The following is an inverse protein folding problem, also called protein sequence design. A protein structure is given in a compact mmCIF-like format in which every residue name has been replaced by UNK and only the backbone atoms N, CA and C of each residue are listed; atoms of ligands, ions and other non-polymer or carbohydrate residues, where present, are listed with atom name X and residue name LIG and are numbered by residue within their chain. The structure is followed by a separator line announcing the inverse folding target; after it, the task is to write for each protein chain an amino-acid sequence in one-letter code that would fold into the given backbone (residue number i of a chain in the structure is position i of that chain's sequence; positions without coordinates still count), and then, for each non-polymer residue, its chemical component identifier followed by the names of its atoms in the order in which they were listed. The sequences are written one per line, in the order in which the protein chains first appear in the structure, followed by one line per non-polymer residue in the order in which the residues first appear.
data_IF_238247120279
#
_entry.id   IF_238247120279
#
_cell.length_a   1.000
_cell.length_b   1.000
_cell.length_c   1.000
_cell.angle_alpha   90.00
_cell.angle_beta   90.00
_cell.angle_gamma   90.00
#
_symmetry.space_group_name_H-M   'P 1'
#
loop_
_entity.id
_entity.type
_entity.pdbx_description
1 polymer ?
#
# COMPACT_ATOMS: atom_id res chain seq x y z
N UNK A 1 -15.40 43.39 -15.37
CA UNK A 1 -14.16 43.60 -14.89
C UNK A 1 -13.40 44.14 -15.87
N UNK A 2 -12.60 45.51 -16.15
CA UNK A 2 -11.75 45.76 -16.98
C UNK A 2 -10.47 45.15 -16.83
N UNK A 3 -9.69 44.01 -17.92
CA UNK A 3 -8.50 43.65 -17.85
C UNK A 3 -7.56 44.26 -18.56
N UNK A 4 -6.64 44.38 -16.96
CA UNK A 4 -5.10 45.30 -17.18
C UNK A 4 -3.83 44.03 -17.90
N UNK A 5 -3.35 44.67 -18.53
CA UNK A 5 -2.10 43.94 -19.21
C UNK A 5 -0.93 44.87 -19.03
N UNK A 6 0.14 44.81 -17.80
CA UNK A 6 1.16 45.84 -17.81
C UNK A 6 1.30 47.03 -17.30
N UNK A 7 -0.30 46.87 -15.89
CA UNK A 7 -0.75 48.24 -15.86
C UNK A 7 -1.41 49.30 -16.84
N UNK A 8 -1.79 48.77 -18.25
CA UNK A 8 -2.72 49.51 -19.07
C UNK A 8 -4.09 49.15 -19.16
N UNK A 9 -5.19 49.20 -19.33
CA UNK A 9 -6.31 48.94 -19.57
C UNK A 9 -6.38 48.29 -20.76
N UNK A 10 -6.91 46.99 -21.16
CA UNK A 10 -7.31 46.76 -22.45
C UNK A 10 -8.51 47.15 -22.65
N UNK A 11 -8.35 48.19 -23.75
CA UNK A 11 -9.94 48.82 -24.35
C UNK A 11 -10.55 47.66 -25.63
N UNK A 12 -9.31 47.04 -26.21
CA UNK A 12 -9.76 46.11 -27.40
C UNK A 12 -10.90 44.87 -26.97
N UNK A 13 -12.21 45.03 -27.19
CA UNK A 13 -13.16 44.25 -27.14
C UNK A 13 -12.87 42.82 -27.50
N UNK A 14 -11.84 42.41 -28.76
CA UNK A 14 -11.41 41.03 -29.00
C UNK A 14 -11.23 40.81 -28.22
N UNK A 15 -9.45 41.49 -27.83
CA UNK A 15 -8.76 41.03 -27.27
C UNK A 15 -9.04 40.32 -25.86
N UNK A 16 -9.92 41.42 -24.99
CA UNK A 16 -10.81 40.80 -23.69
C UNK A 16 -11.10 39.55 -23.71
N UNK A 17 -11.94 39.43 -24.57
CA UNK A 17 -12.54 37.90 -25.25
C UNK A 17 -11.81 37.05 -25.18
N UNK A 18 -10.47 36.79 -26.03
CA UNK A 18 -9.84 36.36 -26.16
C UNK A 18 -8.88 35.77 -24.57
N UNK A 19 -8.62 36.81 -24.10
CA UNK A 19 -7.98 36.34 -22.60
C UNK A 19 -9.21 35.68 -21.75
N UNK A 20 -10.42 36.04 -21.60
CA UNK A 20 -11.45 35.03 -20.98
C UNK A 20 -11.50 34.24 -21.65
N UNK A 21 -11.45 33.66 -22.77
CA UNK A 21 -11.74 32.15 -23.14
C UNK A 21 -10.40 31.17 -22.82
N UNK A 22 -9.49 32.18 -23.21
CA UNK A 22 -7.72 31.67 -22.53
C UNK A 22 -8.12 31.32 -21.01
N UNK A 23 -8.42 31.91 -20.36
CA UNK A 23 -8.50 31.60 -18.84
C UNK A 23 -9.57 29.81 -18.66
N UNK A 24 -10.67 30.69 -19.25
CA UNK A 24 -11.69 29.65 -19.32
C UNK A 24 -11.19 28.41 -19.48
N UNK A 25 -10.82 27.43 -20.73
CA UNK A 25 -9.87 26.75 -21.34
C UNK A 25 -9.09 26.70 -20.24
N UNK A 26 -7.95 27.38 -19.78
CA UNK A 26 -6.96 26.57 -18.87
C UNK A 26 -7.70 25.90 -17.35
N UNK A 27 -9.01 26.77 -17.16
CA UNK A 27 -9.47 26.03 -15.97
C UNK A 27 -9.80 25.11 -16.29
N UNK A 28 -10.44 25.14 -17.30
CA UNK A 28 -11.57 23.53 -18.06
C UNK A 28 -10.65 22.50 -18.47
N UNK A 29 -9.15 22.46 -18.49
CA UNK A 29 -8.35 22.04 -18.71
C UNK A 29 -7.57 21.20 -17.16
N UNK A 30 -7.31 22.20 -16.60
CA UNK A 30 -6.93 21.84 -14.91
C UNK A 30 -8.15 20.85 -14.28
N UNK A 31 -9.45 21.22 -14.08
CA UNK A 31 -10.52 20.59 -13.67
C UNK A 31 -10.89 19.08 -14.49
N UNK A 32 -10.33 18.91 -15.56
CA UNK A 32 -10.27 17.71 -16.81
C UNK A 32 -9.19 16.74 -16.08
N UNK A 33 -8.52 17.84 -16.20
CA UNK A 33 -7.03 16.77 -15.29
C UNK A 33 -7.25 16.12 -13.96
N UNK A 34 -7.83 16.94 -13.24
CA UNK A 34 -8.09 16.01 -12.11
C UNK A 34 -9.32 15.37 -11.96
N UNK A 35 -10.31 15.41 -12.30
CA UNK A 35 -11.44 14.24 -12.55
C UNK A 35 -10.85 13.49 -13.54
N UNK A 36 -10.50 13.36 -15.33
CA UNK A 36 -10.26 12.40 -15.49
C UNK A 36 -9.06 11.53 -15.14
N UNK A 37 -7.93 11.92 -14.43
CA UNK A 37 -6.87 11.35 -13.87
C UNK A 37 -6.34 10.97 -12.73
N UNK A 38 -6.58 12.47 -12.02
CA UNK A 38 -6.41 12.34 -10.51
C UNK A 38 -7.16 11.28 -9.62
N UNK A 39 -8.37 11.81 -10.45
CA UNK A 39 -9.47 10.95 -9.00
C UNK A 39 -9.63 9.40 -9.50
N UNK A 40 -9.98 9.00 -10.48
CA UNK A 40 -9.50 7.56 -11.12
C UNK A 40 -8.26 6.76 -10.52
N UNK A 41 -7.09 7.62 -10.33
CA UNK A 41 -5.57 7.42 -9.64
C UNK A 41 -5.71 7.04 -8.35
N UNK A 42 -6.57 7.99 -7.57
CA UNK A 42 -6.81 7.17 -6.33
C UNK A 42 -7.78 6.45 -5.95
N UNK A 43 -9.13 6.59 -6.60
CA UNK A 43 -9.58 5.34 -6.47
C UNK A 43 -9.07 3.97 -6.51
N UNK A 44 -8.53 3.78 -7.93
CA UNK A 44 -7.77 2.37 -8.16
C UNK A 44 -6.90 2.26 -6.81
N UNK A 45 -5.90 3.25 -6.18
CA UNK A 45 -5.38 2.76 -5.20
C UNK A 45 -6.10 2.45 -4.15
N UNK A 46 -7.03 3.35 -3.69
CA UNK A 46 -7.99 2.85 -2.48
C UNK A 46 -8.55 1.86 -2.54
N UNK A 47 -9.26 1.66 -4.14
CA UNK A 47 -9.86 -0.03 -4.07
C UNK A 47 -8.96 -1.01 -4.09
N UNK A 48 -7.65 -0.75 -4.91
CA UNK A 48 -6.82 -2.30 -4.99
C UNK A 48 -6.22 -2.21 -3.27
N UNK A 49 -5.91 -1.45 -2.39
CA UNK A 49 -5.46 -1.26 -1.37
C UNK A 49 -6.14 -2.00 -0.57
N UNK A 50 -7.91 -2.13 -0.41
CA UNK A 50 -8.79 -2.35 0.31
C UNK A 50 -9.25 -3.17 -0.04
N UNK A 51 -8.95 -4.40 -1.26
CA UNK A 51 -9.28 -4.89 -1.58
C UNK A 51 -7.71 -5.97 -1.48
N UNK A 52 -6.52 -5.68 -1.49
CA UNK A 52 -5.43 -6.15 -1.05
C UNK A 52 -5.28 -6.78 0.58
N UNK A 53 -6.05 -5.91 1.87
CA UNK A 53 -5.99 -5.75 2.86
C UNK A 53 -6.55 -6.98 2.96
N UNK A 54 -8.14 -7.15 2.56
CA UNK A 54 -8.96 -8.21 2.84
C UNK A 54 -8.51 -8.98 2.04
N UNK A 55 -8.04 -9.58 0.74
CA UNK A 55 -7.26 -10.52 0.22
C UNK A 55 -6.06 -11.33 1.46
N UNK A 56 -5.53 -10.26 2.03
CA UNK A 56 -4.52 -11.07 2.80
C UNK A 56 -5.05 -11.32 4.47
N UNK A 57 -5.87 -10.59 4.76
CA UNK A 57 -6.71 -10.14 6.11
C UNK A 57 -7.54 -11.61 6.27
N UNK A 58 -8.19 -12.08 5.55
CA UNK A 58 -9.54 -12.72 5.46
C UNK A 58 -8.76 -14.53 5.56
N UNK A 59 -7.87 -14.55 4.31
CA UNK A 59 -7.03 -15.91 4.52
C UNK A 59 -5.84 -15.83 5.95
N UNK A 60 -5.12 -15.07 6.29
CA UNK A 60 -4.59 -15.07 7.18
C UNK A 60 -5.37 -15.54 8.79
N UNK A 61 -6.53 -14.70 8.96
CA UNK A 61 -7.27 -15.27 9.69
C UNK A 61 -8.25 -16.88 10.12
N UNK A 62 -8.13 -17.04 8.66
CA UNK A 62 -8.83 -18.54 8.11
C UNK A 62 -7.70 -19.66 8.54
N UNK A 63 -6.70 -18.93 7.97
CA UNK A 63 -5.27 -20.11 7.90
C UNK A 63 -4.41 -20.06 9.09
N UNK A 64 -4.81 -18.84 10.20
CA UNK A 64 -3.63 -18.85 11.46
C UNK A 64 -4.52 -19.62 12.50
N UNK A 65 -5.42 -20.53 12.81
CA UNK A 65 -5.96 -21.32 13.57
C UNK A 65 -5.75 -22.62 12.87
N UNK A 66 -5.96 -22.68 11.37
CA UNK A 66 -5.48 -24.01 10.94
C UNK A 66 -3.38 -24.12 11.25
N UNK A 67 -3.34 -23.55 11.03
CA UNK A 67 -1.40 -23.42 11.30
C UNK A 67 -1.44 -23.65 12.53
N UNK A 68 -1.72 -23.19 13.35
CA UNK A 68 -1.67 -23.03 15.16
C UNK A 68 -2.36 -24.85 15.34
N UNK A 69 -2.89 -25.29 14.69
CA UNK A 69 -3.21 -26.44 15.48
C UNK A 69 -2.52 -27.85 14.56
N UNK A 70 -2.38 -26.95 13.19
CA UNK A 70 -1.15 -28.40 12.53
C UNK A 70 0.21 -28.06 13.07
N UNK A 71 0.71 -27.08 13.15
CA UNK A 71 1.68 -27.08 14.00
C UNK A 71 1.86 -27.42 15.14
N UNK A 72 0.94 -27.39 16.19
CA UNK A 72 0.64 -28.24 17.42
C UNK A 72 0.75 -29.40 17.43
N UNK A 73 -0.04 -30.14 15.93
CA UNK A 73 -0.15 -31.75 16.11
C UNK A 73 1.12 -32.18 15.41
N UNK A 74 1.58 -31.35 14.68
CA UNK A 74 2.79 -31.75 14.38
C UNK A 74 4.11 -32.10 15.03
N UNK A 75 4.17 -30.88 16.10
CA UNK A 75 4.70 -30.74 17.36
C UNK A 75 4.89 -31.98 18.26
N UNK A 76 3.70 -32.36 18.28
CA UNK A 76 3.29 -33.77 18.99
C UNK A 76 3.57 -34.68 18.71
N UNK A 77 3.72 -35.35 17.21
CA UNK A 77 3.96 -36.01 16.44
C UNK A 77 5.29 -36.36 16.63
N UNK A 78 6.33 -35.47 16.45
CA UNK A 78 7.72 -35.25 16.11
C UNK A 78 8.30 -35.17 17.84
N UNK A 79 8.18 -34.85 18.52
CA UNK A 79 8.05 -34.64 20.14
C UNK A 79 8.69 -36.03 20.40
N UNK A 80 8.05 -37.00 20.53
CA UNK A 80 8.92 -38.72 20.45
C UNK A 80 10.24 -38.64 19.45
N UNK A 81 10.05 -38.41 18.51
CA UNK A 81 11.65 -38.63 17.42
C UNK A 81 12.62 -37.88 17.88
N UNK A 82 12.16 -36.26 18.67
CA UNK A 82 12.97 -35.69 18.78
C UNK A 82 13.62 -35.98 20.84
N UNK A 83 13.13 -36.48 21.36
CA UNK A 83 13.21 -36.80 22.56
C UNK A 83 14.23 -38.56 22.15
N UNK A 84 14.34 -38.95 21.39
CA UNK A 84 14.76 -40.31 21.08
C UNK A 84 15.97 -39.63 21.11
N UNK A 85 16.00 -38.97 19.92
CA UNK A 85 17.33 -37.97 19.30
C UNK A 85 18.33 -37.76 20.20
N UNK A 86 17.85 -36.63 20.89
CA UNK A 86 18.26 -36.23 22.21
C UNK A 86 18.74 -37.55 23.26
N UNK A 87 18.23 -38.64 23.36
CA UNK A 87 18.53 -39.90 24.39
C UNK A 87 19.79 -40.25 23.52
N UNK A 88 19.81 -40.36 22.05
CA UNK A 88 20.67 -41.43 21.61
C UNK A 88 21.85 -40.13 21.19
N UNK A 89 21.93 -38.86 21.49
CA UNK A 89 22.87 -37.92 21.10
C UNK A 89 23.82 -37.74 22.19
N UNK A 90 24.76 -38.25 22.62
CA UNK A 90 25.67 -38.20 23.91
C UNK A 90 25.66 -36.57 23.84
N UNK A 91 25.48 -36.21 24.52
CA UNK A 91 25.97 -34.56 25.08
C UNK A 91 27.61 -34.61 25.24
N UNK A 92 28.68 -33.41 24.11
CA UNK A 92 29.97 -33.38 24.69
C UNK A 92 29.87 -32.96 25.92
N UNK A 93 30.41 -33.60 27.14
CA UNK A 93 31.02 -33.20 28.09
C UNK A 93 32.27 -32.13 27.46
N UNK A 94 31.96 -30.90 27.64
CA UNK A 94 33.33 -29.82 27.95
C UNK A 94 33.41 -29.95 29.23
N UNK A 95 34.52 -31.26 29.58
CA UNK A 95 35.18 -30.90 30.83
C UNK A 95 35.72 -29.92 31.12
N UNK A 96 36.19 -28.39 31.27
CA UNK A 96 36.56 -27.14 31.41
C UNK A 96 37.45 -27.28 33.05
N UNK A 97 38.21 -28.60 33.12
CA UNK A 97 39.01 -28.52 34.26
C UNK A 97 39.97 -27.57 33.81
N UNK A 98 40.02 -26.01 34.44
CA UNK A 98 41.01 -25.59 34.94
C UNK A 98 41.54 -25.74 36.48
N UNK A 99 42.26 -26.69 36.15
CA UNK A 99 43.17 -26.96 37.70
C UNK A 99 44.68 -27.39 37.23
#
# INVERSE_FOLDING_TARGET
MPVYINGRKLTNPVAVMGIKLAVLLAVAAAAALVFLVILPAIGIVVVGAAGLAFAVAVPALLLAPLLAVGGSLLGILLTPLALLVRILRPRPKYYREWE
#
